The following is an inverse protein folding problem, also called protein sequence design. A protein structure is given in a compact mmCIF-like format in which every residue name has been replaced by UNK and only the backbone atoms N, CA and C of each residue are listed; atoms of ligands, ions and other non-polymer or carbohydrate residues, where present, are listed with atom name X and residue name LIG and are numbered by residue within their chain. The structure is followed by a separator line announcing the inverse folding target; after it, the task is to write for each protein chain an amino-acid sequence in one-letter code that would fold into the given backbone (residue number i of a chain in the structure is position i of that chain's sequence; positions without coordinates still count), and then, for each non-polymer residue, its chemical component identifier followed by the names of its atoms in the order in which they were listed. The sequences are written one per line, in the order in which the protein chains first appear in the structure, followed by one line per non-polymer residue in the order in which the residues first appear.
data_IF_464681885095
#
_entry.id   IF_464681885095
#
_cell.length_a   1.000
_cell.length_b   1.000
_cell.length_c   1.000
_cell.angle_alpha   90.00
_cell.angle_beta   90.00
_cell.angle_gamma   90.00
#
_symmetry.space_group_name_H-M   'P 1'
#
loop_
_entity.id
_entity.type
_entity.pdbx_description
1 polymer ?
#
# COMPACT_ATOMS: atom_id res chain seq x y z
N UNK A 1 -53.63 -4.97 -12.27
CA UNK A 1 -52.82 -6.57 -11.98
C UNK A 1 -51.65 -6.44 -11.22
N UNK A 2 -51.78 -6.56 -9.76
CA UNK A 2 -50.30 -7.21 -8.99
C UNK A 2 -50.42 -5.60 -8.46
N UNK A 3 -50.61 -5.00 -7.03
CA UNK A 3 -50.23 -5.57 -5.76
C UNK A 3 -48.38 -5.56 -5.84
N UNK A 4 -47.51 -4.39 -4.83
CA UNK A 4 -47.49 -4.26 -3.08
C UNK A 4 -47.05 -3.17 -2.71
N UNK A 5 -47.37 -2.14 -1.75
CA UNK A 5 -47.03 -1.43 -1.25
C UNK A 5 -47.30 -2.18 0.22
N UNK A 6 -45.59 -2.78 1.06
CA UNK A 6 -45.66 -3.03 2.37
C UNK A 6 -45.60 -2.00 3.43
N UNK A 7 -46.85 -1.49 4.19
CA UNK A 7 -46.82 -1.42 5.39
C UNK A 7 -45.85 -2.12 6.68
N UNK A 8 -45.24 -0.66 7.47
CA UNK A 8 -44.62 -1.16 8.29
C UNK A 8 -45.52 -1.49 9.99
N UNK A 9 -45.45 -2.52 10.40
CA UNK A 9 -46.14 -2.96 11.28
C UNK A 9 -44.85 -3.58 12.67
N UNK A 10 -44.87 -2.48 14.10
CA UNK A 10 -44.42 -2.97 15.12
C UNK A 10 -44.64 -3.83 15.54
N UNK A 11 -43.90 -5.08 16.47
CA UNK A 11 -44.97 -5.97 17.38
C UNK A 11 -43.68 -5.83 17.87
N UNK A 12 -43.60 -5.61 19.59
CA UNK A 12 -43.09 -5.96 20.99
C UNK A 12 -42.82 -7.60 21.77
N UNK A 13 -41.86 -8.15 22.10
CA UNK A 13 -41.80 -9.04 22.59
C UNK A 13 -42.18 -9.05 24.24
N UNK A 14 -43.50 -9.77 24.68
CA UNK A 14 -43.45 -10.39 26.10
C UNK A 14 -42.99 -10.80 26.58
N UNK A 15 -42.34 -10.73 27.70
CA UNK A 15 -42.18 -11.76 29.02
C UNK A 15 -42.21 -13.30 29.10
N UNK A 16 -41.23 -14.15 29.44
CA UNK A 16 -41.35 -15.11 29.99
C UNK A 16 -40.65 -15.59 31.50
N UNK A 17 -41.03 -15.36 32.42
CA UNK A 17 -39.93 -15.99 33.55
C UNK A 17 -40.02 -17.65 33.49
N UNK A 18 -39.27 -17.33 33.87
CA UNK A 18 -39.19 -19.29 34.84
C UNK A 18 -37.60 -19.25 35.60
N UNK A 19 -38.43 -19.22 36.92
CA UNK A 19 -38.23 -19.63 38.46
C UNK A 19 -36.64 -20.50 38.23
N UNK A 20 -36.05 -21.22 39.00
CA UNK A 20 -35.29 -21.86 39.50
C UNK A 20 -34.63 -21.92 40.51
N UNK A 21 -35.31 -22.60 41.90
CA UNK A 21 -34.61 -22.29 43.02
C UNK A 21 -33.10 -22.19 43.62
N UNK A 22 -32.89 -21.47 44.52
CA UNK A 22 -31.57 -22.03 45.48
C UNK A 22 -31.87 -23.09 46.32
N UNK A 23 -30.65 -23.76 46.44
CA UNK A 23 -30.58 -24.88 47.37
C UNK A 23 -29.43 -24.74 48.38
N UNK A 24 -29.43 -23.85 49.28
CA UNK A 24 -28.48 -23.14 50.17
C UNK A 24 -28.14 -24.66 51.18
N UNK A 25 -26.49 -24.81 51.04
CA UNK A 25 -26.14 -25.65 51.51
C UNK A 25 -24.98 -25.07 52.58
N UNK A 26 -25.56 -25.00 53.90
CA UNK A 26 -24.84 -24.30 54.77
C UNK A 26 -23.46 -25.66 55.50
N UNK A 27 -22.28 -25.00 55.69
CA UNK A 27 -21.06 -25.70 56.76
C UNK A 27 -20.58 -24.73 57.21
N UNK A 28 -20.54 -24.71 58.61
CA UNK A 28 -20.61 -23.84 59.40
C UNK A 28 -18.59 -23.54 59.47
N UNK A 29 -18.57 -22.40 59.98
CA UNK A 29 -16.90 -21.80 60.62
C UNK A 29 -16.58 -22.64 61.97
N UNK A 30 -15.55 -23.33 62.05
CA UNK A 30 -14.96 -23.11 63.51
C UNK A 30 -13.57 -22.97 63.52
N UNK A 31 -13.45 -21.97 64.41
CA UNK A 31 -11.87 -21.24 64.59
C UNK A 31 -11.64 -21.62 65.83
N UNK A 32 -10.18 -22.41 65.85
CA UNK A 32 -9.20 -21.88 66.47
C UNK A 32 -7.86 -22.49 66.89
N UNK A 33 -6.58 -22.25 67.10
CA UNK A 33 -4.83 -22.52 66.89
C UNK A 33 -4.52 -23.67 67.11
N UNK A 34 -3.28 -23.98 67.58
CA UNK A 34 -2.23 -23.50 68.49
C UNK A 34 -1.16 -25.17 67.63
N UNK A 35 0.35 -24.20 67.83
CA UNK A 35 1.79 -24.46 68.25
C UNK A 35 1.97 -26.07 67.24
N UNK A 36 3.27 -25.90 66.59
CA UNK A 36 4.58 -26.19 66.80
C UNK A 36 5.38 -27.08 67.67
N UNK A 37 6.11 -27.87 66.87
CA UNK A 37 7.36 -27.08 66.24
C UNK A 37 7.70 -28.66 65.02
N UNK A 38 9.09 -28.61 64.02
CA UNK A 38 9.56 -28.99 63.75
C UNK A 38 10.53 -28.61 62.84
N UNK A 39 12.34 -28.53 63.26
CA UNK A 39 13.44 -28.54 62.45
C UNK A 39 13.75 -28.06 60.82
N UNK A 40 14.43 -27.59 60.88
CA UNK A 40 15.50 -27.21 59.86
C UNK A 40 15.70 -28.16 58.39
N UNK A 41 15.31 -27.27 57.44
CA UNK A 41 15.92 -27.02 55.89
C UNK A 41 15.89 -25.63 55.65
N UNK A 42 16.59 -24.77 55.80
CA UNK A 42 16.69 -23.60 54.82
C UNK A 42 17.12 -23.79 53.66
N UNK A 43 16.46 -23.82 52.47
CA UNK A 43 16.64 -23.56 51.25
C UNK A 43 15.81 -21.99 50.63
N UNK A 44 16.52 -20.76 50.94
CA UNK A 44 16.01 -19.33 50.83
C UNK A 44 15.72 -19.88 49.36
N UNK A 45 14.33 -19.66 49.06
CA UNK A 45 13.71 -19.06 47.37
C UNK A 45 14.30 -17.40 47.96
N UNK A 46 14.21 -17.32 46.13
CA UNK A 46 14.71 -15.93 45.73
C UNK A 46 13.15 -15.16 46.43
N UNK A 47 13.29 -14.47 46.70
CA UNK A 47 12.29 -12.66 47.52
C UNK A 47 11.59 -12.16 46.72
N UNK A 48 11.27 -12.77 45.49
CA UNK A 48 10.34 -12.15 44.53
C UNK A 48 8.89 -12.71 44.31
N UNK A 49 8.20 -13.59 45.21
CA UNK A 49 6.72 -13.88 45.57
C UNK A 49 6.33 -13.43 47.07
N UNK A 50 6.79 -12.16 47.26
CA UNK A 50 5.57 -11.06 48.32
C UNK A 50 5.34 -10.27 47.74
N UNK A 51 4.70 -9.96 46.84
CA UNK A 51 4.17 -8.42 46.70
C UNK A 51 3.07 -8.71 47.30
N UNK A 52 2.69 -8.22 48.28
CA UNK A 52 1.63 -8.07 49.45
C UNK A 52 0.85 -7.01 48.30
N UNK A 53 -0.18 -7.63 47.34
CA UNK A 53 -0.75 -6.80 46.67
C UNK A 53 -1.57 -6.34 47.65
N UNK A 54 -2.23 -4.91 47.87
CA UNK A 54 -3.36 -4.34 48.72
C UNK A 54 -4.39 -4.18 48.50
N UNK A 55 -5.39 -4.62 49.18
CA UNK A 55 -6.61 -5.44 49.18
C UNK A 55 -7.86 -3.73 47.92
N UNK A 56 -7.26 -2.77 48.63
CA UNK A 56 -7.78 -1.73 47.93
C UNK A 56 -7.28 -1.87 46.04
N UNK A 57 -6.75 -2.07 45.77
CA UNK A 57 -5.42 -2.23 44.31
C UNK A 57 -6.16 -2.76 43.68
N UNK A 58 -6.45 -4.52 44.41
CA UNK A 58 -7.18 -5.69 44.17
C UNK A 58 -8.43 -5.32 43.69
N UNK A 59 -9.99 -4.54 44.79
CA UNK A 59 -10.94 -4.34 44.56
C UNK A 59 -10.93 -3.01 43.38
N UNK A 60 -10.24 -1.98 43.10
CA UNK A 60 -10.01 -1.26 42.01
C UNK A 60 -9.72 -1.81 40.45
N UNK A 61 -8.91 -2.54 40.63
CA UNK A 61 -8.47 -3.47 39.15
C UNK A 61 -9.68 -4.53 38.75
N UNK A 62 -10.59 -5.26 39.79
CA UNK A 62 -11.51 -5.79 39.51
C UNK A 62 -12.73 -5.03 38.83
N UNK A 63 -12.77 -3.28 39.36
CA UNK A 63 -13.52 -2.57 38.77
C UNK A 63 -13.42 -1.93 36.90
N UNK A 64 -12.22 -1.98 36.62
CA UNK A 64 -11.84 -1.77 35.27
C UNK A 64 -11.36 -3.15 34.38
N UNK A 65 -12.15 -4.75 34.52
CA UNK A 65 -12.17 -5.70 33.98
C UNK A 65 -13.05 -5.35 32.34
N UNK A 66 -12.77 -5.43 31.80
CA UNK A 66 -13.55 -5.67 30.47
C UNK A 66 -14.22 -6.92 30.27
N UNK A 67 -15.31 -7.21 29.58
CA UNK A 67 -15.97 -8.53 29.09
C UNK A 67 -14.63 -9.43 28.24
N UNK A 68 -13.60 -8.58 27.67
CA UNK A 68 -12.54 -9.23 27.20
C UNK A 68 -11.97 -10.19 27.98
N UNK A 69 -11.38 -9.19 28.94
CA UNK A 69 -10.56 -10.19 30.34
C UNK A 69 -11.33 -11.31 30.89
N UNK A 70 -12.31 -11.22 31.05
CA UNK A 70 -13.35 -12.37 31.69
C UNK A 70 -13.49 -13.42 30.58
N UNK A 71 -12.49 -13.70 29.27
CA UNK A 71 -12.46 -14.94 28.79
C UNK A 71 -11.82 -15.97 29.33
N UNK A 72 -11.40 -17.07 29.87
CA UNK A 72 -10.51 -17.67 30.48
C UNK A 72 -10.30 -18.73 29.01
N UNK A 73 -10.61 -18.56 27.95
CA UNK A 73 -9.73 -18.60 26.79
C UNK A 73 -8.98 -17.54 26.23
N UNK A 74 -8.09 -16.91 25.61
CA UNK A 74 -7.62 -16.50 24.52
C UNK A 74 -7.97 -17.19 23.11
N UNK A 75 -8.18 -16.63 22.16
CA UNK A 75 -8.20 -17.38 20.79
C UNK A 75 -6.79 -17.54 20.70
N UNK A 76 -6.26 -18.47 20.10
CA UNK A 76 -4.82 -19.04 19.55
C UNK A 76 -4.28 -18.06 18.90
N UNK A 77 -4.80 -16.79 18.69
CA UNK A 77 -4.02 -15.66 17.55
C UNK A 77 -4.04 -14.94 18.29
N UNK A 78 -4.27 -14.72 19.79
CA UNK A 78 -3.71 -13.47 20.64
C UNK A 78 -2.95 -13.43 21.54
N UNK A 79 -2.46 -14.60 22.14
CA UNK A 79 -1.23 -14.55 22.97
C UNK A 79 0.03 -14.13 22.05
N UNK A 80 0.07 -12.61 23.22
CA UNK A 80 1.43 -12.19 22.81
C UNK A 80 2.59 -12.92 23.64
N UNK A 81 3.27 -13.84 23.48
CA UNK A 81 4.46 -14.52 24.06
C UNK A 81 5.69 -14.30 23.19
N UNK A 82 7.16 -14.29 23.38
CA UNK A 82 7.98 -13.88 22.15
C UNK A 82 8.44 -14.64 21.95
N UNK A 83 8.02 -16.15 21.21
CA UNK A 83 8.35 -17.56 20.74
C UNK A 83 7.30 -17.02 19.34
N UNK A 84 6.16 -16.59 19.36
CA UNK A 84 5.32 -16.54 18.28
C UNK A 84 5.53 -15.08 17.19
N UNK A 85 6.46 -14.25 17.33
CA UNK A 85 6.71 -13.98 16.44
C UNK A 85 7.24 -13.73 14.89
N UNK A 86 7.90 -14.64 15.18
CA UNK A 86 8.20 -15.34 13.57
C UNK A 86 7.23 -15.91 12.71
N UNK A 87 6.49 -17.00 13.02
CA UNK A 87 5.25 -16.95 12.67
C UNK A 87 4.47 -16.44 12.45
N UNK A 88 4.00 -15.69 13.14
CA UNK A 88 2.93 -14.37 13.12
C UNK A 88 3.39 -13.07 12.35
N UNK A 89 4.60 -12.56 11.76
CA UNK A 89 4.84 -12.63 10.52
C UNK A 89 4.27 -12.67 9.03
N UNK A 90 4.48 -14.17 9.09
CA UNK A 90 3.93 -15.27 8.29
C UNK A 90 2.49 -14.95 7.72
N UNK A 91 1.67 -14.80 8.11
CA UNK A 91 0.21 -14.87 8.62
C UNK A 91 -0.63 -13.59 8.51
N UNK A 92 0.15 -12.13 8.21
CA UNK A 92 -0.98 -10.92 8.50
C UNK A 92 -2.01 -11.28 7.19
N UNK A 93 -3.33 -10.34 7.68
CA UNK A 93 -4.84 -10.90 6.64
C UNK A 93 -4.02 -10.45 5.28
N UNK A 94 -3.70 -9.34 5.24
CA UNK A 94 -3.38 -8.38 3.87
C UNK A 94 -2.95 -9.32 2.96
N UNK A 95 -1.87 -10.16 3.34
CA UNK A 95 -0.83 -10.54 2.61
C UNK A 95 -0.91 -12.13 1.85
N UNK A 96 -1.79 -13.01 2.71
CA UNK A 96 -2.18 -14.12 2.84
C UNK A 96 -2.48 -15.32 1.84
N UNK A 97 -3.90 -14.27 1.09
CA UNK A 97 -4.35 -15.02 -0.73
C UNK A 97 -3.58 -15.92 -1.27
N UNK A 98 -2.15 -15.04 -1.70
CA UNK A 98 -1.17 -14.99 -2.52
C UNK A 98 -0.42 -16.43 -1.65
N UNK A 99 0.07 -16.08 -0.66
CA UNK A 99 1.08 -17.43 -0.02
C UNK A 99 0.11 -18.70 0.34
N UNK A 100 -0.56 -18.59 0.95
CA UNK A 100 -1.91 -19.25 0.91
C UNK A 100 -1.59 -20.34 -0.27
N UNK A 101 -2.36 -19.62 -1.45
CA UNK A 101 -2.11 -20.30 -2.84
C UNK A 101 -1.25 -20.69 -2.97
N UNK A 102 0.07 -20.14 -2.94
CA UNK A 102 1.08 -20.48 -3.45
C UNK A 102 1.76 -22.13 -2.79
N UNK A 103 1.39 -21.94 -1.36
CA UNK A 103 1.51 -23.69 -0.59
C UNK A 103 0.66 -24.55 -1.07
N UNK A 104 -0.84 -24.12 -1.19
CA UNK A 104 -1.65 -25.11 -1.65
C UNK A 104 -0.82 -25.33 -3.13
N UNK A 105 -0.71 -25.16 -4.17
CA UNK A 105 -0.23 -25.26 -5.44
C UNK A 105 0.55 -25.93 -5.38
N UNK A 106 0.54 -27.32 -6.03
CA UNK A 106 1.53 -28.02 -6.18
C UNK A 106 3.14 -27.36 -7.36
N UNK A 107 4.44 -27.70 -6.70
CA UNK A 107 5.33 -27.19 -7.42
C UNK A 107 5.22 -27.95 -8.70
N UNK A 108 4.93 -26.93 -9.74
CA UNK A 108 5.86 -27.77 -11.17
C UNK A 108 6.77 -27.00 -11.58
N UNK A 109 7.92 -28.00 -11.30
CA UNK A 109 9.05 -27.93 -11.62
C UNK A 109 9.17 -28.10 -12.90
N UNK A 110 8.20 -27.77 -13.84
CA UNK A 110 8.40 -28.29 -15.58
C UNK A 110 9.66 -27.09 -16.18
N UNK A 111 10.11 -26.96 -17.30
CA UNK A 111 11.15 -26.28 -17.79
C UNK A 111 10.71 -24.82 -17.95
N UNK A 112 9.19 -24.81 -18.21
CA UNK A 112 8.17 -23.92 -18.54
C UNK A 112 7.77 -22.73 -17.54
N UNK A 113 7.23 -23.68 -16.36
CA UNK A 113 6.98 -23.25 -15.32
C UNK A 113 8.03 -22.42 -14.65
N UNK A 114 9.85 -22.60 -14.87
CA UNK A 114 10.59 -21.85 -13.90
C UNK A 114 11.05 -21.00 -14.53
N UNK A 115 11.05 -20.80 -16.25
CA UNK A 115 11.26 -19.81 -16.68
C UNK A 115 10.02 -18.71 -16.47
N UNK A 116 9.10 -19.10 -16.31
CA UNK A 116 7.53 -17.99 -15.96
C UNK A 116 7.94 -17.72 -14.71
N UNK A 117 8.43 -18.73 -13.46
CA UNK A 117 8.97 -17.98 -12.19
C UNK A 117 10.00 -16.94 -11.79
N UNK A 118 11.30 -17.33 -13.16
CA UNK A 118 12.14 -16.55 -13.11
C UNK A 118 11.49 -14.89 -13.49
N UNK A 119 10.81 -15.23 -14.56
CA UNK A 119 10.55 -13.92 -15.40
C UNK A 119 9.69 -13.05 -13.98
N UNK A 120 8.60 -13.87 -13.33
CA UNK A 120 7.57 -13.08 -12.49
C UNK A 120 9.02 -12.76 -11.31
N UNK A 121 9.73 -13.59 -11.08
CA UNK A 121 10.82 -12.88 -9.69
C UNK A 121 11.34 -11.79 -10.33
N UNK A 122 12.01 -11.81 -11.52
CA UNK A 122 12.65 -10.54 -11.94
C UNK A 122 12.10 -9.25 -12.08
N UNK A 123 10.35 -9.33 -12.72
CA UNK A 123 9.32 -8.48 -11.92
C UNK A 123 9.34 -8.14 -10.97
N UNK A 124 8.80 -9.16 -10.11
CA UNK A 124 8.80 -8.17 -8.78
C UNK A 124 10.18 -7.93 -7.63
N UNK A 125 11.39 -7.96 -8.33
CA UNK A 125 12.55 -7.50 -7.81
C UNK A 125 12.37 -6.16 -8.74
N UNK A 126 12.30 -5.67 -9.86
CA UNK A 126 12.08 -4.61 -10.65
C UNK A 126 10.96 -3.78 -9.89
N UNK A 127 9.64 -4.14 -9.58
CA UNK A 127 8.96 -3.35 -8.98
C UNK A 127 9.45 -2.74 -7.69
N UNK A 128 10.13 -3.80 -6.84
CA UNK A 128 10.44 -3.39 -5.29
C UNK A 128 11.57 -2.24 -5.21
N UNK A 129 12.78 -2.56 -6.49
CA UNK A 129 13.91 -1.67 -6.48
C UNK A 129 13.07 -0.30 -7.37
N UNK A 130 11.70 -0.32 -7.67
CA UNK A 130 11.14 1.45 -7.54
C UNK A 130 10.57 1.91 -6.99
N UNK A 131 10.57 1.52 -5.45
CA UNK A 131 9.52 2.30 -4.59
C UNK A 131 10.21 3.04 -3.97
N UNK A 132 9.76 3.96 -3.08
CA UNK A 132 10.13 4.87 -2.60
C UNK A 132 10.51 5.22 -1.63
N UNK A 133 12.19 5.99 -1.77
CA UNK A 133 12.90 5.92 -0.57
C UNK A 133 13.15 7.35 -0.36
N UNK A 134 12.87 7.57 1.06
CA UNK A 134 12.62 8.69 1.67
C UNK A 134 13.96 9.37 2.02
N UNK A 135 15.23 8.94 2.05
CA UNK A 135 16.43 9.23 2.49
C UNK A 135 17.10 9.75 1.19
N UNK A 136 16.88 9.07 0.41
CA UNK A 136 17.16 9.68 -0.99
C UNK A 136 16.69 11.14 -1.21
N UNK A 137 15.61 11.40 -1.20
CA UNK A 137 14.75 12.48 -1.15
C UNK A 137 15.22 13.57 -0.51
N UNK A 138 15.84 13.32 0.90
CA UNK A 138 15.97 14.10 1.90
C UNK A 138 17.37 14.75 1.61
N UNK A 139 18.07 13.88 0.98
CA UNK A 139 19.41 14.12 0.58
C UNK A 139 19.87 15.28 -0.51
N UNK A 140 18.99 14.56 -1.72
CA UNK A 140 19.16 15.29 -3.31
C UNK A 140 17.90 16.08 -3.60
N UNK A 141 17.32 16.26 -3.04
CA UNK A 141 15.38 17.00 -3.27
C UNK A 141 14.71 15.84 -4.16
N UNK A 142 13.08 16.83 -4.23
CA UNK A 142 12.35 16.10 -4.87
C UNK A 142 12.76 15.94 -6.90
N UNK A 143 13.65 16.97 -7.38
CA UNK A 143 13.85 17.19 -8.67
C UNK A 143 15.06 16.54 -8.84
N UNK A 144 15.99 16.08 -8.28
CA UNK A 144 17.36 15.75 -8.76
C UNK A 144 17.05 13.83 -8.03
N UNK A 145 16.42 13.40 -7.36
CA UNK A 145 16.18 12.41 -6.60
C UNK A 145 14.89 11.61 -7.97
N UNK A 146 14.60 12.47 -8.11
CA UNK A 146 13.47 12.30 -9.47
C UNK A 146 14.53 11.74 -11.10
N UNK A 147 15.41 12.95 -10.99
CA UNK A 147 16.49 12.74 -12.21
C UNK A 147 17.42 11.07 -12.39
N UNK A 148 18.05 11.43 -10.99
CA UNK A 148 18.76 9.89 -10.76
C UNK A 148 17.44 8.88 -10.94
N UNK A 149 16.35 8.49 -10.44
CA UNK A 149 15.80 7.49 -10.60
C UNK A 149 15.17 7.15 -12.43
N UNK A 150 15.24 8.28 -12.86
CA UNK A 150 14.77 7.81 -14.22
C UNK A 150 16.14 7.68 -15.09
N UNK A 151 17.00 8.38 -15.27
CA UNK A 151 18.74 8.48 -15.72
C UNK A 151 19.23 6.73 -15.42
N UNK A 152 19.28 6.31 -14.28
CA UNK A 152 19.29 4.76 -13.85
C UNK A 152 18.59 3.96 -14.33
N UNK A 153 17.33 3.96 -14.99
CA UNK A 153 16.58 2.78 -15.81
C UNK A 153 16.64 3.74 -17.09
N UNK A 154 17.35 4.08 -17.58
CA UNK A 154 17.39 4.08 -19.18
C UNK A 154 17.30 5.46 -19.73
N UNK A 155 16.20 5.93 -18.57
CA UNK A 155 15.66 7.38 -19.64
C UNK A 155 16.38 8.27 -19.24
N UNK A 156 15.64 9.25 -20.02
CA UNK A 156 16.62 10.74 -19.92
C UNK A 156 15.60 11.45 -19.34
N UNK A 157 16.47 12.65 -18.78
CA UNK A 157 16.00 14.27 -18.13
C UNK A 157 16.65 15.55 -18.88
N UNK A 158 16.16 16.65 -18.80
CA UNK A 158 15.93 17.95 -19.35
C UNK A 158 15.96 18.98 -18.12
N UNK A 159 16.94 19.96 -17.96
CA UNK A 159 16.97 20.79 -16.83
C UNK A 159 16.29 22.05 -17.16
N UNK A 160 15.89 22.79 -16.65
CA UNK A 160 15.65 24.30 -16.86
C UNK A 160 16.64 24.72 -17.28
N UNK A 161 16.78 25.33 -18.41
CA UNK A 161 17.82 26.46 -18.77
C UNK A 161 18.95 25.68 -19.89
N UNK A 162 18.92 24.40 -19.60
CA UNK A 162 19.70 23.49 -19.90
C UNK A 162 18.89 22.48 -21.50
N UNK A 163 20.21 22.96 -22.66
CA UNK A 163 19.29 22.20 -24.05
C UNK A 163 19.64 21.10 -24.00
N UNK A 164 20.40 20.52 -23.26
CA UNK A 164 20.98 19.40 -23.44
C UNK A 164 20.22 17.84 -22.52
N UNK A 165 19.93 17.16 -23.29
CA UNK A 165 19.42 15.53 -22.25
C UNK A 165 20.37 15.09 -21.93
N UNK A 166 20.02 14.23 -20.59
CA UNK A 166 20.76 13.66 -19.98
C UNK A 166 20.22 12.15 -20.18
N UNK A 167 21.55 11.62 -20.26
CA UNK A 167 21.08 9.89 -20.51
C UNK A 167 22.20 9.03 -20.03
N UNK A 168 21.99 7.79 -19.25
CA UNK A 168 23.47 7.23 -19.13
C UNK A 168 24.24 6.72 -20.60
N UNK A 169 25.52 6.31 -20.31
CA UNK A 169 26.15 5.99 -21.52
C UNK A 169 26.22 4.74 -21.41
N UNK A 170 27.17 3.99 -22.68
CA UNK A 170 27.25 3.08 -22.81
C UNK A 170 27.73 2.17 -21.65
N UNK A 171 28.70 2.54 -21.01
CA UNK A 171 29.10 2.19 -19.92
C UNK A 171 29.07 2.82 -18.45
N UNK A 172 27.16 2.65 -18.79
CA UNK A 172 25.84 2.66 -17.71
C UNK A 172 26.42 3.89 -16.44
N UNK A 173 27.34 5.24 -16.60
CA UNK A 173 28.20 6.08 -16.68
C UNK A 173 27.04 7.37 -16.53
N UNK A 174 26.19 8.30 -15.79
CA UNK A 174 25.49 9.45 -16.09
C UNK A 174 26.31 10.37 -15.25
N UNK A 175 26.05 12.13 -15.75
CA UNK A 175 26.52 13.29 -15.25
C UNK A 175 25.38 13.78 -14.25
N UNK A 176 25.12 13.75 -13.25
CA UNK A 176 24.34 14.48 -12.21
C UNK A 176 24.85 14.70 -11.22
N UNK A 177 24.13 15.71 -10.39
CA UNK A 177 25.22 16.41 -9.07
C UNK A 177 24.58 15.01 -7.92
N UNK A 178 25.81 15.07 -6.85
CA UNK A 178 25.52 14.00 -6.51
C UNK A 178 24.91 14.83 -4.85
N UNK A 179 24.60 15.67 -4.55
CA UNK A 179 24.14 16.55 -3.18
C UNK A 179 22.93 17.53 -4.17
N UNK A 180 22.08 18.22 -3.28
CA UNK A 180 20.91 18.71 -4.03
C UNK A 180 21.52 20.16 -4.45
N UNK A 181 21.09 20.33 -4.89
CA UNK A 181 21.20 21.83 -6.09
C UNK A 181 19.67 22.80 -6.32
N UNK A 182 19.87 23.65 -5.43
CA UNK A 182 18.57 24.48 -5.77
C UNK A 182 18.10 24.89 -7.13
N UNK A 183 19.12 25.16 -8.38
CA UNK A 183 19.62 25.44 -9.72
C UNK A 183 18.89 24.48 -10.50
N UNK A 184 18.73 23.34 -10.14
CA UNK A 184 18.48 22.20 -10.75
C UNK A 184 16.86 21.82 -10.99
N UNK A 185 16.01 22.50 -11.44
CA UNK A 185 15.02 22.29 -11.56
C UNK A 185 14.45 20.90 -13.16
N UNK A 186 13.72 20.15 -12.92
CA UNK A 186 13.12 19.45 -14.22
C UNK A 186 12.15 20.04 -14.86
N UNK A 187 12.61 19.82 -16.38
CA UNK A 187 11.52 20.83 -17.58
C UNK A 187 11.10 19.59 -18.20
N UNK A 188 12.10 18.44 -18.47
CA UNK A 188 11.58 17.51 -19.41
C UNK A 188 11.86 16.27 -19.23
N UNK A 189 11.44 15.12 -19.08
CA UNK A 189 11.51 13.68 -18.33
C UNK A 189 11.33 12.74 -19.75
N UNK A 190 11.92 11.75 -20.38
CA UNK A 190 11.89 11.05 -21.33
C UNK A 190 12.19 9.58 -20.67
N UNK A 191 10.93 8.94 -20.63
CA UNK A 191 10.71 7.57 -20.08
C UNK A 191 10.82 6.32 -21.29
N UNK A 192 11.02 6.49 -22.43
CA UNK A 192 10.75 5.91 -23.50
C UNK A 192 11.43 4.74 -23.85
N UNK A 193 10.58 3.92 -23.65
CA UNK A 193 10.95 1.76 -24.04
C UNK A 193 11.81 1.88 -22.53
N UNK A 194 11.68 2.64 -21.37
CA UNK A 194 11.55 2.43 -19.97
C UNK A 194 10.96 1.18 -19.52
N UNK A 195 11.31 0.09 -18.18
CA UNK A 195 10.32 -0.70 -17.52
C UNK A 195 10.19 0.48 -16.30
N UNK A 196 9.10 0.96 -16.26
CA UNK A 196 8.32 1.51 -15.03
C UNK A 196 7.20 0.99 -14.83
N UNK A 197 6.66 0.66 -13.05
CA UNK A 197 6.10 0.88 -12.47
C UNK A 197 5.17 1.49 -12.26
N UNK A 198 3.82 1.27 -11.60
CA UNK A 198 3.04 2.24 -10.75
C UNK A 198 3.57 2.63 -9.55
N UNK A 199 4.20 2.06 -8.98
CA UNK A 199 4.80 1.71 -7.56
C UNK A 199 6.31 3.17 -7.75
N UNK A 200 6.79 2.96 -9.09
CA UNK A 200 7.96 3.89 -9.53
C UNK A 200 7.41 5.41 -9.70
N UNK A 201 6.08 5.40 -9.68
CA UNK A 201 5.48 6.47 -10.33
C UNK A 201 5.59 7.70 -9.12
N UNK A 202 5.75 7.29 -7.71
CA UNK A 202 5.79 8.04 -6.68
C UNK A 202 7.00 9.15 -6.65
N UNK A 203 7.69 8.18 -7.36
CA UNK A 203 9.09 8.97 -6.94
C UNK A 203 9.28 10.20 -8.02
N UNK A 204 8.33 10.62 -8.49
CA UNK A 204 8.23 11.98 -10.11
C UNK A 204 6.62 12.71 -9.06
N UNK A 205 6.85 12.60 -8.11
CA UNK A 205 6.08 13.55 -6.86
C UNK A 205 6.26 15.01 -6.95
N UNK A 206 5.49 15.99 -6.88
CA UNK A 206 6.40 17.59 -6.18
C UNK A 206 7.32 17.65 -7.51
N UNK A 207 7.11 17.88 -8.68
CA UNK A 207 8.11 18.37 -9.49
C UNK A 207 7.13 19.65 -9.93
N UNK A 208 8.24 21.01 -9.97
CA UNK A 208 7.49 21.95 -9.90
C UNK A 208 7.33 22.99 -11.34
N UNK A 209 7.47 22.53 -12.25
CA UNK A 209 7.88 22.84 -13.66
C UNK A 209 8.06 21.73 -14.85
N UNK A 210 8.04 20.66 -14.63
CA UNK A 210 7.70 19.46 -15.68
C UNK A 210 6.73 19.94 -16.44
N UNK A 211 7.27 20.67 -17.57
CA UNK A 211 6.85 20.48 -18.96
C UNK A 211 6.64 19.40 -20.19
N UNK A 212 7.08 18.49 -20.11
CA UNK A 212 7.65 17.73 -21.13
C UNK A 212 7.57 15.87 -20.61
N UNK A 213 7.03 15.07 -21.04
CA UNK A 213 6.50 13.70 -19.87
C UNK A 213 6.20 12.68 -21.09
N UNK A 214 7.01 12.02 -21.72
CA UNK A 214 6.84 10.69 -22.22
C UNK A 214 7.27 9.46 -22.09
N UNK A 215 6.37 8.59 -21.89
CA UNK A 215 5.95 7.21 -21.66
C UNK A 215 6.05 6.36 -22.73
N UNK A 216 6.49 6.94 -23.95
CA UNK A 216 6.64 5.95 -24.99
C UNK A 216 7.23 4.85 -24.97
N UNK A 217 6.23 3.43 -25.48
CA UNK A 217 7.12 2.19 -24.99
C UNK A 217 6.97 1.40 -23.63
N UNK A 218 5.89 2.38 -23.04
CA UNK A 218 6.08 1.50 -21.62
C UNK A 218 5.35 0.37 -21.28
N UNK A 219 5.42 -0.66 -21.49
CA UNK A 219 4.50 -2.01 -21.39
C UNK A 219 3.50 -2.31 -20.26
N UNK A 220 4.45 -1.60 -19.17
CA UNK A 220 3.79 -2.05 -17.65
C UNK A 220 2.65 -0.85 -17.75
N UNK A 221 2.57 0.08 -18.02
CA UNK A 221 1.65 1.15 -17.77
C UNK A 221 0.63 1.28 -18.08
N UNK A 222 -0.81 1.22 -17.00
CA UNK A 222 -2.36 1.26 -17.12
C UNK A 222 -3.01 2.31 -16.90
N UNK A 223 -4.21 1.77 -16.92
CA UNK A 223 -4.89 2.98 -16.65
C UNK A 223 -5.31 3.42 -15.20
N UNK A 224 -4.23 2.98 -14.37
CA UNK A 224 -4.24 2.91 -12.94
C UNK A 224 -2.79 4.55 -12.97
N UNK A 225 -1.75 4.09 -13.27
CA UNK A 225 -0.82 4.88 -13.76
C UNK A 225 -0.99 5.83 -14.21
N UNK A 226 -1.96 6.11 -15.11
CA UNK A 226 -2.82 7.30 -15.98
C UNK A 226 -3.47 7.94 -15.01
N UNK A 227 -4.07 7.66 -14.21
CA UNK A 227 -4.78 8.46 -13.03
C UNK A 227 -3.83 9.06 -11.97
N UNK A 228 -3.17 8.22 -11.71
CA UNK A 228 -1.75 8.81 -10.69
C UNK A 228 -0.75 9.53 -11.28
N UNK A 229 -0.61 9.65 -13.07
CA UNK A 229 -0.11 11.04 -13.69
C UNK A 229 -0.54 12.45 -13.56
N UNK A 230 -2.12 11.91 -14.04
CA UNK A 230 -2.96 13.19 -13.83
C UNK A 230 -3.42 13.80 -12.77
N UNK A 231 -2.85 12.94 -11.36
CA UNK A 231 -2.51 13.75 -10.49
C UNK A 231 -1.71 14.02 -10.09
N UNK A 232 -0.40 14.06 -10.33
CA UNK A 232 1.32 14.03 -9.86
C UNK A 232 1.34 15.62 -10.91
N UNK A 233 0.71 15.73 -12.38
CA UNK A 233 1.22 16.46 -12.98
C UNK A 233 -0.26 17.44 -13.25
N UNK A 234 -0.74 17.39 -12.59
CA UNK A 234 -2.44 18.50 -13.19
C UNK A 234 -2.16 19.47 -13.10
N UNK A 235 -1.11 20.70 -12.65
CA UNK A 235 -0.81 21.79 -12.97
C UNK A 235 0.72 22.48 -13.76
N UNK A 236 1.24 21.65 -14.10
CA UNK A 236 2.49 21.67 -14.68
C UNK A 236 2.81 21.18 -16.17
N UNK A 237 2.22 20.07 -16.39
CA UNK A 237 2.28 19.30 -17.93
C UNK A 237 1.65 20.02 -18.87
N UNK A 238 2.38 20.11 -20.14
CA UNK A 238 1.65 20.65 -21.27
C UNK A 238 2.13 20.02 -22.49
N UNK A 239 3.11 19.29 -22.60
CA UNK A 239 2.84 17.58 -23.26
C UNK A 239 2.99 16.66 -22.90
N UNK A 240 2.62 15.47 -23.35
CA UNK A 240 2.56 14.32 -22.79
C UNK A 240 2.10 13.29 -24.06
N UNK A 241 3.12 12.03 -23.90
CA UNK A 241 3.57 11.13 -25.14
C UNK A 241 3.20 9.55 -24.56
N UNK A 242 2.12 9.00 -25.19
CA UNK A 242 1.68 7.90 -24.33
C UNK A 242 1.48 6.61 -25.57
N UNK A 243 2.54 6.82 -26.67
CA UNK A 243 2.74 5.65 -27.83
C UNK A 243 3.06 4.63 -27.08
N UNK A 244 2.72 3.44 -27.81
CA UNK A 244 2.93 2.32 -27.85
C UNK A 244 2.89 1.74 -26.17
N UNK A 245 2.01 1.90 -25.49
CA UNK A 245 1.35 1.56 -24.69
C UNK A 245 0.38 0.41 -24.46
N UNK A 246 0.12 -0.64 -24.38
CA UNK A 246 -1.03 -1.39 -24.67
C UNK A 246 -1.81 -2.14 -23.55
N UNK A 247 -1.16 -1.38 -22.73
CA UNK A 247 -2.07 -1.50 -21.09
C UNK A 247 -3.14 -0.43 -20.92
N UNK A 248 -2.62 0.60 -21.61
CA UNK A 248 -3.65 1.50 -21.41
C UNK A 248 -4.83 1.89 -22.49
N UNK A 249 -6.29 2.35 -21.85
CA UNK A 249 -7.29 2.18 -22.52
C UNK A 249 -8.04 3.35 -22.74
N UNK A 250 -9.54 3.50 -23.14
CA UNK A 250 -10.00 5.22 -23.45
C UNK A 250 -10.41 5.50 -21.52
N UNK A 251 -10.38 4.68 -21.11
CA UNK A 251 -10.52 4.80 -19.19
C UNK A 251 -9.43 5.69 -18.88
N UNK A 252 -7.97 5.20 -19.39
CA UNK A 252 -6.75 5.82 -18.51
C UNK A 252 -6.60 7.26 -19.25
N UNK A 253 -7.00 7.65 -20.45
CA UNK A 253 -6.88 8.65 -21.45
C UNK A 253 -7.83 9.76 -20.91
N UNK A 254 -9.33 8.73 -20.43
CA UNK A 254 -10.29 9.47 -19.43
C UNK A 254 -9.93 10.69 -18.54
N UNK A 255 -9.08 9.66 -17.70
CA UNK A 255 -8.37 10.35 -16.37
C UNK A 255 -7.62 11.63 -16.40
N UNK A 256 -7.17 12.16 -17.63
CA UNK A 256 -6.24 13.29 -17.99
C UNK A 256 -7.41 15.11 -17.90
N UNK A 257 -8.33 14.48 -17.54
CA UNK A 257 -9.43 15.84 -17.15
C UNK A 257 -8.76 16.67 -16.60
N UNK A 258 -7.93 15.83 -15.24
CA UNK A 258 -7.32 17.17 -14.19
C UNK A 258 -6.22 17.68 -15.07
N UNK A 259 -5.56 17.59 -15.89
CA UNK A 259 -4.40 17.97 -16.55
C UNK A 259 -5.25 19.72 -17.10
N UNK A 260 -5.35 20.53 -16.41
CA UNK A 260 -5.78 21.75 -16.94
C UNK A 260 -4.86 22.37 -18.21
N UNK A 261 -3.15 21.93 -17.80
CA UNK A 261 -2.29 22.94 -18.78
C UNK A 261 -2.11 22.49 -20.40
N UNK A 262 -2.43 21.29 -20.11
CA UNK A 262 -2.07 20.50 -20.88
C UNK A 262 -2.58 20.84 -22.70
N UNK A 263 -1.60 21.07 -23.25
CA UNK A 263 -1.77 21.36 -24.60
C UNK A 263 -1.70 19.77 -25.68
N UNK A 264 -0.45 19.34 -25.83
CA UNK A 264 -0.37 18.35 -26.28
C UNK A 264 -0.22 17.31 -25.97
N UNK A 265 -1.55 15.99 -26.33
CA UNK A 265 -1.50 14.89 -26.27
C UNK A 265 -1.17 13.71 -27.41
N UNK A 266 0.10 13.22 -27.73
CA UNK A 266 0.35 12.45 -28.70
C UNK A 266 -0.11 10.52 -28.10
N UNK A 267 -1.06 10.19 -29.09
CA UNK A 267 -1.41 8.92 -29.24
C UNK A 267 -1.60 7.92 -29.73
N UNK A 268 -1.36 6.50 -29.71
CA UNK A 268 -1.08 5.65 -30.90
C UNK A 268 -2.34 5.11 -31.49
N UNK A 269 -2.42 4.58 -32.80
CA UNK A 269 -3.97 4.27 -33.69
C UNK A 269 -4.21 3.41 -32.73
N UNK A 270 -3.69 2.27 -32.04
CA UNK A 270 -3.99 0.98 -31.40
C UNK A 270 -5.25 0.98 -30.73
N UNK A 271 -5.50 2.66 -30.27
CA UNK A 271 -6.58 3.04 -29.12
C UNK A 271 -7.88 3.26 -30.19
N UNK A 272 -8.22 3.31 -31.31
CA UNK A 272 -9.52 4.00 -32.31
C UNK A 272 -10.28 2.75 -32.00
N UNK A 273 -11.06 2.90 -30.97
CA UNK A 273 -12.26 2.53 -30.82
C UNK A 273 -13.09 3.63 -30.60
N UNK A 274 -14.76 3.50 -30.72
CA UNK A 274 -15.39 4.13 -30.92
C UNK A 274 -15.67 5.19 -29.59
N UNK A 275 -15.03 4.29 -28.10
CA UNK A 275 -14.96 5.19 -26.72
C UNK A 275 -14.40 5.56 -27.05
N UNK A 276 -12.82 5.68 -27.52
CA UNK A 276 -11.83 6.62 -27.46
C UNK A 276 -11.86 7.89 -28.42
N UNK A 277 -12.44 7.74 -29.38
CA UNK A 277 -13.06 8.77 -30.32
C UNK A 277 -14.13 9.53 -29.42
N UNK A 278 -14.95 9.04 -28.67
CA UNK A 278 -16.29 10.01 -27.44
C UNK A 278 -15.45 10.59 -26.35
N UNK A 279 -14.13 9.78 -25.84
CA UNK A 279 -13.59 10.13 -24.70
C UNK A 279 -12.42 11.31 -25.17
N UNK A 280 -12.03 11.41 -26.14
CA UNK A 280 -11.56 12.35 -26.87
C UNK A 280 -11.96 13.81 -27.23
N UNK A 281 -13.23 13.69 -27.31
CA UNK A 281 -14.31 14.80 -27.95
C UNK A 281 -14.31 15.59 -26.17
N UNK A 282 -14.58 14.50 -25.59
CA UNK A 282 -15.05 14.73 -23.88
C UNK A 282 -14.04 15.43 -23.51
N UNK A 283 -12.50 15.03 -23.38
CA UNK A 283 -11.28 15.88 -23.00
C UNK A 283 -11.42 16.97 -23.84
N UNK A 284 -11.88 17.41 -25.70
CA UNK A 284 -11.53 18.23 -26.37
C UNK A 284 -12.61 19.54 -25.70
N UNK A 285 -13.91 18.93 -24.79
CA UNK A 285 -14.79 19.98 -24.12
C UNK A 285 -14.16 20.62 -23.51
N UNK A 286 -13.66 19.81 -22.29
CA UNK A 286 -13.23 20.06 -20.72
C UNK A 286 -12.09 21.26 -21.31
N UNK A 287 -11.24 20.99 -22.27
CA UNK A 287 -10.30 21.59 -22.45
C UNK A 287 -9.85 21.76 -24.01
N UNK A 288 -10.41 22.88 -24.31
CA UNK A 288 -10.40 23.73 -25.55
C UNK A 288 -9.11 23.66 -26.29
N UNK A 289 -8.18 24.03 -25.99
CA UNK A 289 -6.54 24.36 -26.04
C UNK A 289 -5.63 22.79 -26.54
N UNK A 290 -6.64 21.60 -26.10
CA UNK A 290 -5.58 20.46 -25.98
C UNK A 290 -5.79 19.59 -27.66
N UNK A 291 -4.74 19.70 -28.13
CA UNK A 291 -4.02 19.20 -29.60
C UNK A 291 -4.34 17.06 -28.87
N UNK A 292 -5.04 16.43 -29.79
CA UNK A 292 -4.64 15.04 -29.38
C UNK A 292 -3.95 14.55 -30.74
N UNK A 293 -3.24 14.10 -30.60
CA UNK A 293 -2.22 13.70 -32.30
C UNK A 293 -2.33 12.18 -32.05
N UNK A 294 -3.01 11.63 -33.02
CA UNK A 294 -3.34 10.13 -33.45
C UNK A 294 -1.70 9.37 -34.60
N UNK A 295 -0.88 8.86 -33.90
CA UNK A 295 0.29 8.34 -34.71
C UNK A 295 0.35 6.87 -34.52
#
# INVERSE_FOLDING_TARGET
MLHSDKLFRTVTPRSLQKTFQICFCSTKVNDKPENAENSKLAKEMPKDLTKETDIRTKVELTKMITKKDLQWRTPWHEKEGQHYSFLRSMYSEESNTSMMKFLQTPINLSPAAIKKWWAKKQEFKDIWMQQYIPERNETLGNELAAAHFVVHRDGAVKFFGEDRWIKKNEYNQYSLPKHYQADKVLQAIDCSRMNLYYEGLVNLRNLHQLEWFSINGCQHMDDWCMDRISNIFSESLLYLDVRDCPKITERGIGALYKMKKLKILYVDDILCSSAFELTCLMLQDINPDLDIRIQ
#
